data_IF_683603437216
#
_entry.id   IF_683603437216
#
_cell.length_a   1.000
_cell.length_b   1.000
_cell.length_c   1.000
_cell.angle_alpha   90.00
_cell.angle_beta   90.00
_cell.angle_gamma   90.00
#
_symmetry.space_group_name_H-M   'P 1'
#
loop_
_entity.id
_entity.type
_entity.pdbx_description
1 polymer ?
#
# COMPACT_ATOMS: atom_id res chain seq x y z
N UNK A 1 -26.60 25.49 -10.83
CA UNK A 1 -25.60 24.92 -10.94
C UNK A 1 -24.39 24.89 -9.94
N UNK A 2 -23.98 26.32 -9.24
CA UNK A 2 -22.65 26.86 -8.50
C UNK A 2 -23.12 26.08 -6.99
N UNK A 3 -24.65 25.77 -6.42
CA UNK A 3 -24.61 25.16 -5.48
C UNK A 3 -24.36 23.72 -5.23
N UNK A 4 -24.84 22.92 -6.30
CA UNK A 4 -24.94 21.51 -6.81
C UNK A 4 -23.32 20.87 -7.17
N UNK A 5 -22.40 21.98 -7.05
CA UNK A 5 -20.48 21.83 -7.38
C UNK A 5 -20.08 21.99 -6.06
N UNK A 6 -20.64 23.26 -5.07
CA UNK A 6 -19.88 23.30 -3.63
C UNK A 6 -20.61 22.21 -2.71
N UNK A 7 -21.92 21.60 -2.66
CA UNK A 7 -22.28 20.46 -1.62
C UNK A 7 -21.04 19.12 -2.09
N UNK A 8 -20.76 18.51 -3.38
CA UNK A 8 -20.25 17.91 -3.45
C UNK A 8 -18.66 17.78 -3.34
N UNK A 9 -17.93 19.15 -3.41
CA UNK A 9 -16.59 19.06 -3.27
C UNK A 9 -16.65 19.24 -1.12
N UNK A 10 -17.64 19.69 -0.78
CA UNK A 10 -17.49 19.49 0.61
C UNK A 10 -17.56 17.78 1.27
N UNK A 11 -18.55 17.39 0.24
CA UNK A 11 -18.98 15.67 0.32
C UNK A 11 -17.59 14.95 0.53
N UNK A 12 -16.57 15.47 -0.72
CA UNK A 12 -14.63 14.83 -0.52
C UNK A 12 -14.39 15.14 0.54
N UNK A 13 -14.35 15.97 0.94
CA UNK A 13 -12.90 17.27 1.70
C UNK A 13 -13.85 16.36 3.09
N UNK A 14 -15.01 16.07 3.34
CA UNK A 14 -15.72 15.17 4.75
C UNK A 14 -15.16 13.66 4.96
N UNK A 15 -15.41 13.19 3.70
CA UNK A 15 -15.32 12.09 3.78
C UNK A 15 -13.28 11.48 3.97
N UNK A 16 -12.83 12.36 3.09
CA UNK A 16 -11.40 12.44 3.08
C UNK A 16 -10.58 12.91 4.68
N UNK A 17 -11.70 13.30 5.19
CA UNK A 17 -11.15 13.79 7.03
C UNK A 17 -11.38 12.66 7.26
N UNK A 18 -12.75 11.88 7.12
CA UNK A 18 -12.87 10.51 8.06
C UNK A 18 -11.57 9.55 7.53
N UNK A 19 -11.34 9.64 6.39
CA UNK A 19 -9.97 8.61 5.80
C UNK A 19 -8.98 8.64 6.96
N UNK A 20 -8.62 9.83 7.07
CA UNK A 20 -7.12 10.59 7.82
C UNK A 20 -7.63 10.11 9.08
N UNK A 21 -8.84 10.26 10.02
CA UNK A 21 -9.25 9.68 10.90
C UNK A 21 -9.02 8.18 11.05
N UNK A 22 -9.42 7.64 10.78
CA UNK A 22 -9.51 5.99 10.48
C UNK A 22 -7.72 5.68 9.76
N UNK A 23 -7.03 6.01 9.07
CA UNK A 23 -5.87 5.93 9.40
C UNK A 23 -4.85 6.14 10.36
N UNK A 24 -5.43 7.10 11.09
CA UNK A 24 -4.62 7.48 12.44
C UNK A 24 -5.03 6.04 13.24
N UNK A 25 -6.19 6.29 13.78
CA UNK A 25 -6.51 5.36 14.17
C UNK A 25 -6.12 3.51 14.01
N UNK A 26 -6.34 3.12 12.75
CA UNK A 26 -5.08 2.03 12.40
C UNK A 26 -3.78 1.88 12.93
N UNK A 27 -3.04 3.33 12.59
CA UNK A 27 -1.92 3.20 12.72
C UNK A 27 -1.54 3.22 14.60
N UNK A 28 -2.50 3.73 15.20
CA UNK A 28 -2.23 3.16 16.62
C UNK A 28 -2.86 1.61 17.07
N UNK A 29 -3.41 1.34 16.59
CA UNK A 29 -3.78 -0.54 16.67
C UNK A 29 -2.37 -0.81 16.11
N UNK A 30 -1.42 -0.75 15.30
CA UNK A 30 0.27 -1.13 14.87
C UNK A 30 0.69 -0.82 16.27
N UNK A 31 1.09 0.52 16.66
CA UNK A 31 1.24 0.39 18.26
C UNK A 31 0.94 -0.15 19.36
N UNK A 32 -0.15 -0.28 19.31
CA UNK A 32 -0.93 -1.64 20.27
C UNK A 32 -0.69 -3.16 20.02
N UNK A 33 -0.48 -3.21 19.03
CA UNK A 33 -0.08 -4.97 18.55
C UNK A 33 1.60 -5.09 18.81
N UNK A 34 2.06 -4.14 18.47
CA UNK A 34 3.43 -3.91 18.93
C UNK A 34 4.03 -3.61 20.83
N UNK A 35 2.83 -3.65 21.25
CA UNK A 35 3.16 -3.14 22.80
C UNK A 35 2.30 -4.42 23.59
N UNK A 36 0.93 -5.24 23.11
CA UNK A 36 0.71 -5.72 23.95
C UNK A 36 0.34 -7.58 23.37
N UNK A 37 0.95 -7.83 22.09
CA UNK A 37 0.94 -8.98 21.49
C UNK A 37 2.57 -9.69 21.48
N UNK A 38 2.76 -10.95 21.22
CA UNK A 38 4.00 -11.13 20.69
C UNK A 38 3.89 -12.43 19.81
N UNK A 39 5.06 -13.31 18.64
CA UNK A 39 4.93 -14.22 18.70
C UNK A 39 3.97 -13.68 16.93
N UNK A 40 3.30 -14.70 16.45
CA UNK A 40 2.49 -14.63 15.35
C UNK A 40 0.87 -13.35 15.70
N UNK A 41 0.55 -13.42 16.62
CA UNK A 41 -0.71 -12.10 17.11
C UNK A 41 -0.29 -10.88 16.81
N UNK A 42 1.23 -11.03 17.33
CA UNK A 42 1.61 -9.61 16.84
C UNK A 42 2.20 -9.63 15.32
N UNK A 43 2.79 -10.68 14.70
CA UNK A 43 2.69 -10.17 13.34
C UNK A 43 1.40 -10.30 12.52
N UNK A 44 0.28 -10.84 12.65
CA UNK A 44 -1.14 -10.69 12.07
C UNK A 44 -1.72 -9.38 12.61
N UNK A 45 -1.38 -8.93 14.04
CA UNK A 45 -2.32 -7.51 13.85
C UNK A 45 -1.55 -6.76 13.51
N UNK A 46 0.00 -6.53 13.68
CA UNK A 46 0.66 -5.72 12.80
C UNK A 46 0.64 -5.04 11.41
N UNK A 47 0.40 -6.53 10.70
CA UNK A 47 0.07 -6.85 9.40
C UNK A 47 -1.07 -5.93 9.04
N UNK A 48 -1.72 -6.17 9.74
CA UNK A 48 -3.65 -5.99 9.26
C UNK A 48 -4.07 -4.40 9.39
N UNK A 49 -3.56 -3.88 11.11
CA UNK A 49 -3.61 -2.40 10.95
C UNK A 49 -2.81 -1.82 10.70
N UNK A 50 -1.35 -2.43 9.83
CA UNK A 50 -0.56 -1.20 8.98
C UNK A 50 -1.40 -1.04 7.61
N UNK A 51 -1.72 -2.27 7.21
CA UNK A 51 -2.56 -2.38 5.65
C UNK A 51 -3.59 -1.36 5.87
N UNK A 52 -4.64 -1.47 7.16
CA UNK A 52 -5.89 -0.77 7.09
C UNK A 52 -5.15 1.02 7.06
N UNK A 53 -4.40 0.72 7.48
CA UNK A 53 -3.98 2.52 7.66
C UNK A 53 -3.13 3.27 6.25
N UNK A 54 -2.35 2.04 5.35
CA UNK A 54 -2.00 2.56 4.51
C UNK A 54 -3.32 2.98 3.13
N UNK A 55 -3.97 1.91 4.00
CA UNK A 55 -5.88 2.04 2.42
C UNK A 55 -6.12 3.37 3.07
N UNK A 56 -6.36 3.51 3.84
CA UNK A 56 -7.09 4.71 4.30
C UNK A 56 -6.28 6.13 3.85
N UNK A 57 -5.45 5.88 4.39
CA UNK A 57 -4.23 7.10 4.28
C UNK A 57 -4.10 7.30 2.07
N UNK A 58 -4.15 6.30 1.85
CA UNK A 58 -4.30 6.35 0.43
C UNK A 58 -5.61 6.99 -0.24
N UNK A 59 -6.61 6.60 0.53
CA UNK A 59 -7.83 6.83 -0.08
C UNK A 59 -8.41 8.32 0.34
N UNK A 60 -7.49 8.89 1.45
CA UNK A 60 -7.77 10.09 1.73
C UNK A 60 -6.90 11.25 1.01
N UNK A 61 -5.89 10.58 0.20
CA UNK A 61 -5.11 11.27 -0.88
C UNK A 61 -6.32 11.23 -2.53
N UNK A 62 -5.93 10.72 -2.44
CA UNK A 62 -7.81 10.42 -3.64
C UNK A 62 -8.56 11.29 -3.57
N UNK A 63 -9.14 11.07 -2.44
CA UNK A 63 -10.89 12.25 -2.13
C UNK A 63 -10.10 13.78 -1.87
N UNK A 64 -8.73 13.95 -1.22
CA UNK A 64 -8.63 15.67 -1.46
C UNK A 64 -8.16 15.57 -2.92
N UNK A 65 -7.66 14.93 -3.33
CA UNK A 65 -6.92 15.30 -4.61
C UNK A 65 -8.24 15.43 -5.63
N UNK A 66 -9.59 14.69 -5.53
CA UNK A 66 -10.80 15.04 -6.57
C UNK A 66 -11.29 16.27 -5.83
N UNK A 67 -11.47 16.78 -4.77
CA UNK A 67 -11.88 17.89 -4.43
C UNK A 67 -10.37 19.32 -4.75
N UNK A 68 -9.50 18.54 -5.68
CA UNK A 68 -9.06 20.23 -5.86
C UNK A 68 -9.88 20.40 -7.26
N UNK A 69 -9.36 21.89 -7.58
CA UNK A 69 -9.77 22.54 -8.71
C UNK A 69 -9.30 22.21 -9.71
N UNK A 70 -10.05 22.20 -10.95
CA UNK A 70 -9.38 21.19 -12.33
C UNK A 70 -8.40 22.29 -12.97
N UNK A 71 -7.90 23.81 -12.36
CA UNK A 71 -7.11 24.39 -13.22
C UNK A 71 -5.69 24.32 -12.75
N UNK A 72 -5.19 22.89 -11.81
CA UNK A 72 -3.77 22.66 -11.72
C UNK A 72 -3.44 21.58 -12.53
N UNK A 73 -3.90 21.71 -13.57
CA UNK A 73 -2.87 21.10 -14.76
C UNK A 73 -1.10 20.49 -14.09
N UNK A 74 -1.02 19.30 -14.05
CA UNK A 74 0.76 19.09 -13.14
C UNK A 74 1.32 18.76 -14.56
N UNK A 75 2.65 18.98 -14.71
CA UNK A 75 3.77 18.97 -15.01
C UNK A 75 3.67 17.31 -15.57
N UNK A 76 4.23 17.42 -16.89
CA UNK A 76 3.88 15.74 -17.69
C UNK A 76 5.26 15.03 -17.07
N UNK A 77 6.09 15.66 -17.01
CA UNK A 77 7.16 15.11 -15.77
C UNK A 77 7.33 14.88 -14.79
N UNK A 78 6.49 15.27 -13.89
CA UNK A 78 6.25 15.20 -12.55
C UNK A 78 5.50 13.86 -12.49
N UNK A 79 4.31 13.62 -13.43
CA UNK A 79 3.20 12.42 -13.61
C UNK A 79 4.25 11.44 -13.93
N UNK A 80 5.23 11.63 -14.93
CA UNK A 80 5.92 10.16 -15.18
C UNK A 80 6.76 9.88 -14.39
N UNK A 81 7.53 10.76 -13.30
CA UNK A 81 8.38 10.71 -12.39
C UNK A 81 7.55 10.14 -11.12
N UNK A 82 6.39 10.25 -11.01
CA UNK A 82 5.45 9.35 -9.99
C UNK A 82 5.47 8.20 -10.46
N UNK A 83 5.00 8.33 -11.50
CA UNK A 83 4.53 6.68 -12.33
C UNK A 83 6.03 5.71 -12.17
N UNK A 84 7.20 6.06 -12.06
CA UNK A 84 8.31 5.20 -11.80
C UNK A 84 8.39 5.33 -10.52
N UNK A 85 8.59 6.13 -9.64
CA UNK A 85 8.47 5.94 -8.00
C UNK A 85 7.71 5.03 -7.28
N UNK A 86 6.71 5.22 -7.87
CA UNK A 86 5.44 3.59 -7.48
C UNK A 86 5.60 2.85 -8.24
N UNK A 87 6.25 2.37 -9.24
CA UNK A 87 6.77 1.09 -9.79
C UNK A 87 8.07 0.39 -9.13
N UNK A 88 8.62 1.65 -8.50
CA UNK A 88 9.80 0.97 -7.83
C UNK A 88 9.60 0.32 -6.25
N UNK A 89 8.48 1.28 -5.90
CA UNK A 89 8.10 0.99 -4.18
C UNK A 89 7.45 -0.49 -4.70
N UNK A 90 6.16 -0.73 -5.37
CA UNK A 90 5.42 -2.05 -5.65
C UNK A 90 6.57 -3.14 -5.89
N UNK A 91 7.54 -2.82 -6.54
CA UNK A 91 8.73 -3.48 -7.14
C UNK A 91 9.73 -4.32 -6.01
N UNK A 92 9.93 -3.18 -5.26
CA UNK A 92 10.76 -3.54 -3.86
C UNK A 92 9.87 -4.34 -3.01
N UNK A 93 8.52 -3.49 -2.38
CA UNK A 93 7.83 -4.83 -1.51
C UNK A 93 7.85 -5.64 -1.94
N UNK A 94 6.79 -5.64 -3.69
CA UNK A 94 7.35 -7.61 -4.03
C UNK A 94 8.51 -8.96 -3.71
N UNK A 95 9.41 -7.51 -3.62
CA UNK A 95 10.83 -8.07 -4.04
C UNK A 95 11.28 -9.09 -3.05
N UNK A 96 10.86 -8.00 -1.45
CA UNK A 96 10.51 -8.72 -0.21
C UNK A 96 9.69 -9.71 0.42
N UNK A 97 8.66 -9.99 -0.50
CA UNK A 97 7.83 -11.07 -0.30
C UNK A 97 8.71 -12.48 -1.02
N UNK A 98 8.80 -12.38 -2.34
CA UNK A 98 9.94 -13.30 -3.06
C UNK A 98 11.00 -13.83 -1.95
N UNK A 99 11.61 -13.03 -1.58
CA UNK A 99 12.99 -13.06 -1.16
C UNK A 99 12.79 -13.90 0.33
N UNK A 100 11.73 -13.78 0.83
CA UNK A 100 11.18 -14.50 1.94
C UNK A 100 10.48 -16.13 1.78
N UNK A 101 9.82 -16.21 0.39
CA UNK A 101 9.36 -17.55 -0.14
C UNK A 101 10.59 -18.20 -0.43
N UNK A 102 11.65 -17.53 -1.18
CA UNK A 102 12.78 -18.20 -1.70
C UNK A 102 13.39 -18.90 -0.52
N UNK A 103 13.90 -18.26 0.77
CA UNK A 103 14.26 -18.66 2.19
C UNK A 103 13.45 -19.67 2.68
N UNK A 104 12.06 -19.63 2.73
CA UNK A 104 11.51 -20.53 3.11
C UNK A 104 11.47 -21.86 2.32
N UNK A 105 11.80 -21.90 1.52
CA UNK A 105 11.94 -23.05 -0.11
C UNK A 105 13.22 -23.75 0.10
N UNK A 106 14.12 -23.18 0.44
CA UNK A 106 15.51 -23.44 0.63
C UNK A 106 15.50 -24.39 2.38
N UNK A 107 15.26 -23.69 2.84
CA UNK A 107 14.96 -24.41 4.49
C UNK A 107 13.98 -25.78 4.31
N UNK A 108 13.18 -25.41 3.52
CA UNK A 108 12.69 -27.14 3.63
C UNK A 108 12.82 -27.68 2.81
N UNK A 109 14.05 -27.42 1.45
CA UNK A 109 14.78 -28.69 0.79
C UNK A 109 16.24 -29.05 1.78
N UNK A 110 15.97 -28.59 2.90
CA UNK A 110 17.24 -29.19 3.91
C UNK A 110 16.29 -30.09 4.88
N UNK A 111 14.89 -30.14 4.94
CA UNK A 111 14.18 -30.85 5.39
C UNK A 111 14.07 -30.32 6.75
N UNK A 112 14.55 -29.00 6.96
CA UNK A 112 13.77 -28.34 8.37
C UNK A 112 12.87 -27.56 8.32
N UNK A 113 12.42 -27.00 9.49
CA UNK A 113 11.28 -26.14 9.56
C UNK A 113 11.09 -24.72 9.69
N UNK A 114 10.50 -23.71 8.90
CA UNK A 114 10.49 -22.52 8.73
C UNK A 114 9.87 -21.82 10.31
N UNK A 115 10.76 -20.86 10.79
CA UNK A 115 10.02 -19.92 11.84
C UNK A 115 9.62 -18.90 11.11
N UNK A 116 8.14 -18.64 10.79
CA UNK A 116 8.02 -17.26 10.38
C UNK A 116 7.58 -16.29 11.19
N UNK A 117 7.70 -16.37 12.21
CA UNK A 117 7.66 -15.39 13.30
C UNK A 117 8.81 -14.39 13.37
N UNK A 118 10.67 -15.49 13.48
CA UNK A 118 12.00 -15.14 13.25
C UNK A 118 12.37 -14.69 11.96
N UNK A 119 12.04 -15.39 11.34
CA UNK A 119 12.23 -15.68 9.48
C UNK A 119 13.89 -16.15 9.93
N UNK A 120 13.49 -17.75 10.06
CA UNK A 120 15.16 -18.04 10.44
C UNK A 120 14.24 -19.83 10.12
N UNK A 121 15.61 -20.19 9.87
CA UNK A 121 15.41 -21.70 9.49
C UNK A 121 15.68 -22.59 10.78
N UNK A 122 14.93 -23.52 11.20
CA UNK A 122 15.02 -24.17 12.12
C UNK A 122 15.33 -25.77 11.97
N UNK A 123 15.98 -26.72 12.28
CA UNK A 123 16.26 -28.11 12.16
C UNK A 123 15.94 -28.45 12.89
N UNK A 124 15.85 -28.40 14.40
CA UNK A 124 15.58 -28.78 15.09
C UNK A 124 14.33 -29.03 16.34
N UNK A 125 13.55 -28.06 16.06
CA UNK A 125 11.87 -28.02 16.50
C UNK A 125 11.47 -27.55 15.20
N UNK A 126 9.86 -28.20 14.89
CA UNK A 126 9.23 -28.39 14.01
C UNK A 126 8.01 -26.80 14.01
N UNK A 127 8.35 -26.15 13.27
CA UNK A 127 7.16 -24.93 13.36
C UNK A 127 5.69 -24.77 12.07
N UNK A 128 4.63 -23.99 12.83
CA UNK A 128 3.54 -24.23 12.43
C UNK A 128 3.57 -23.04 11.05
N UNK A 129 3.37 -23.79 10.15
CA UNK A 129 2.56 -22.82 8.70
C UNK A 129 1.93 -22.18 8.68
N UNK A 130 2.40 -20.35 8.76
CA UNK A 130 1.33 -19.39 9.10
C UNK A 130 1.41 -19.07 7.41
N UNK A 131 0.56 -18.19 6.95
CA UNK A 131 -0.07 -17.97 5.86
C UNK A 131 0.59 -16.53 5.14
N UNK A 132 0.74 -16.55 4.12
CA UNK A 132 1.44 -15.51 3.33
C UNK A 132 0.97 -14.00 3.68
N UNK A 133 -0.62 -14.10 4.15
CA UNK A 133 -1.01 -12.73 4.23
C UNK A 133 -1.38 -12.54 5.94
N UNK A 134 -0.85 -13.50 6.94
CA UNK A 134 -0.82 -12.84 7.91
C UNK A 134 0.99 -12.15 8.21
N UNK A 135 1.82 -12.78 7.52
CA UNK A 135 3.62 -12.43 7.59
C UNK A 135 3.64 -11.23 6.82
N UNK A 136 3.06 -11.61 5.68
CA UNK A 136 3.61 -10.39 4.56
C UNK A 136 2.31 -9.61 4.16
N UNK A 137 1.26 -9.28 4.73
CA UNK A 137 -0.62 -8.80 4.37
C UNK A 137 -0.07 -7.13 4.33
N UNK A 138 1.05 -6.53 4.92
CA UNK A 138 1.24 -5.19 4.70
C UNK A 138 2.27 -4.96 3.10
N UNK A 139 3.16 -5.83 3.21
CA UNK A 139 3.96 -5.72 1.95
C UNK A 139 3.08 -5.93 0.83
N UNK A 140 2.24 -7.12 0.95
CA UNK A 140 0.77 -7.03 -0.36
C UNK A 140 0.16 -6.15 -0.93
N UNK A 141 -0.44 -5.34 0.43
CA UNK A 141 -1.09 -4.46 -0.12
C UNK A 141 -0.72 -3.01 -0.34
N UNK A 142 0.44 -3.01 0.13
CA UNK A 142 1.55 -1.43 0.12
C UNK A 142 1.90 -1.88 -1.62
N UNK A 143 2.41 -2.89 -1.39
CA UNK A 143 2.95 -3.46 -3.70
C UNK A 143 1.20 -3.37 -4.49
N UNK A 144 0.56 -3.23 -4.13
CA UNK A 144 -0.47 -3.28 -5.33
C UNK A 144 -0.75 -2.19 -5.07
N UNK A 145 -1.13 -1.46 -4.39
CA UNK A 145 -1.44 0.10 -4.03
C UNK A 145 -0.56 0.96 -4.65
N UNK A 146 0.97 0.65 -4.58
CA UNK A 146 1.89 0.98 -5.49
C UNK A 146 1.82 0.93 -6.67
N UNK A 147 1.59 -0.20 -7.19
CA UNK A 147 1.23 -0.40 -8.90
C UNK A 147 0.34 -0.10 -9.04
N UNK A 148 -1.11 0.15 -8.77
CA UNK A 148 -2.30 0.80 -8.61
C UNK A 148 -1.92 2.37 -9.42
N UNK A 149 -1.35 3.00 -8.49
CA UNK A 149 -0.95 4.47 -8.36
C UNK A 149 0.30 4.83 -9.76
N UNK A 150 1.43 3.45 -9.79
CA UNK A 150 2.16 4.07 -10.92
C UNK A 150 1.28 3.26 -12.55
N UNK A 151 0.00 2.72 -12.62
CA UNK A 151 -0.69 2.69 -13.63
C UNK A 151 -1.54 3.97 -14.56
N UNK A 152 -1.82 4.43 -12.63
CA UNK A 152 -2.94 5.54 -13.39
C UNK A 152 -1.61 6.93 -13.50
N UNK A 153 -0.75 6.80 -12.66
CA UNK A 153 -0.36 7.82 -13.29
C UNK A 153 0.93 7.91 -14.55
N UNK A 154 0.54 6.67 -15.02
CA UNK A 154 1.69 6.47 -16.39
C UNK A 154 0.06 6.85 -17.56
N UNK A 155 -1.54 6.24 -17.02
CA UNK A 155 -2.25 6.72 -17.87
C UNK A 155 -2.32 7.91 -18.37
N UNK A 156 -2.54 8.51 -17.25
CA UNK A 156 -2.79 10.09 -17.64
C UNK A 156 -1.59 11.02 -18.10
N UNK A 157 -0.78 10.15 -17.85
CA UNK A 157 0.77 11.07 -18.40
C UNK A 157 0.46 10.91 -20.21
N UNK A 158 -0.25 9.51 -20.71
CA UNK A 158 -0.43 9.26 -22.09
C UNK A 158 -1.32 9.85 -22.49
N UNK A 159 -2.57 10.52 -21.68
CA UNK A 159 -3.88 11.46 -22.26
C UNK A 159 -3.39 12.55 -22.65
N UNK A 160 -2.67 12.89 -21.93
CA UNK A 160 -1.86 14.65 -22.21
C UNK A 160 -1.22 14.46 -23.41
N UNK A 161 -0.36 13.43 -23.56
CA UNK A 161 0.58 13.51 -24.88
C UNK A 161 -0.38 13.46 -26.19
N UNK A 162 -1.16 12.58 -25.83
CA UNK A 162 -2.13 12.44 -27.23
C UNK A 162 -3.30 14.27 -27.51
N UNK A 163 -3.39 14.69 -26.31
CA UNK A 163 -4.02 16.05 -26.58
C UNK A 163 -3.25 16.99 -26.98
N UNK A 164 -1.54 16.91 -26.67
CA UNK A 164 -0.85 18.07 -27.12
C UNK A 164 -0.75 17.54 -28.94
N UNK A 165 -0.75 16.24 -29.26
CA UNK A 165 -0.21 16.23 -30.72
C UNK A 165 -1.49 16.59 -31.94
N UNK A 166 -3.08 16.59 -31.15
CA UNK A 166 -4.03 16.78 -32.23
C UNK A 166 -4.46 18.32 -31.94
N UNK A 167 -3.60 19.12 -30.94
CA UNK A 167 -3.99 20.39 -30.87
C UNK A 167 -2.88 21.51 -32.41
N UNK A 168 -1.83 20.51 -33.11
CA UNK A 168 -1.13 20.81 -33.77
C UNK A 168 -1.80 20.23 -35.59
#
# INVERSE_FOLDING_TARGET
MIRIISVRLWGFRLAGFFCILSSVYCFMGVLQAASLFTGERALFNGNLWASLSLLFGVCAIHLFSAARPSTCRGSQRVTKFLALFWAAISLAAAWQVVAHLLAVDRCLDQGASFDYVRGECDLANPHNVISLGKTHGFLLVAALLAAVHSALAFWKSNEVSLSSNNAL
#
